data_IF_168004895082
#
_entry.id   IF_168004895082
#
_cell.length_a   1.000
_cell.length_b   1.000
_cell.length_c   1.000
_cell.angle_alpha   90.00
_cell.angle_beta   90.00
_cell.angle_gamma   90.00
#
_symmetry.space_group_name_H-M   'P 1'
#
loop_
_entity.id
_entity.type
_entity.pdbx_description
1 polymer ?
#
# COMPACT_ATOMS: atom_id res chain seq x y z
N UNK A 1 7.69 -0.87 20.87
CA UNK A 1 8.57 -1.63 21.30
C UNK A 1 8.60 -2.72 21.40
N UNK A 2 9.35 -3.62 20.54
CA UNK A 2 9.17 -4.96 20.41
C UNK A 2 10.27 -5.78 21.42
N UNK A 3 9.51 -6.41 22.37
CA UNK A 3 10.41 -7.09 23.12
C UNK A 3 10.22 -8.27 23.53
N UNK A 4 11.24 -9.37 23.84
CA UNK A 4 10.76 -10.47 24.12
C UNK A 4 10.42 -11.06 25.43
N UNK A 5 8.85 -11.57 25.47
CA UNK A 5 8.09 -11.66 26.97
C UNK A 5 8.60 -12.64 28.21
N UNK A 6 9.86 -13.52 27.24
CA UNK A 6 10.95 -14.29 28.50
C UNK A 6 12.33 -13.49 28.95
N UNK A 7 13.01 -12.67 27.93
CA UNK A 7 14.55 -12.33 28.27
C UNK A 7 14.48 -10.33 28.37
N UNK A 8 13.48 -9.58 28.28
CA UNK A 8 13.07 -8.39 28.14
C UNK A 8 14.22 -8.28 26.88
N UNK A 9 14.55 -8.56 26.09
CA UNK A 9 15.52 -7.89 24.79
C UNK A 9 14.76 -7.05 23.77
N UNK A 10 15.33 -6.02 23.95
CA UNK A 10 14.84 -5.20 23.03
C UNK A 10 14.95 -5.06 21.25
N UNK A 11 14.26 -5.98 20.66
CA UNK A 11 14.48 -6.57 18.95
C UNK A 11 14.30 -5.38 18.07
N UNK A 12 13.10 -4.09 18.71
CA UNK A 12 13.22 -2.93 17.78
C UNK A 12 12.77 -2.56 16.18
N UNK A 13 14.67 -2.00 16.73
CA UNK A 13 15.73 -1.73 15.70
C UNK A 13 15.99 -3.30 14.49
N UNK A 14 16.24 -4.25 15.07
CA UNK A 14 16.51 -5.64 13.92
C UNK A 14 15.31 -5.56 13.34
N UNK A 15 14.09 -5.70 13.93
CA UNK A 15 12.39 -5.71 13.07
C UNK A 15 12.48 -4.60 12.15
N UNK A 16 12.68 -3.17 12.49
CA UNK A 16 12.96 -2.45 11.91
C UNK A 16 13.70 -2.71 10.52
N UNK A 17 15.06 -3.13 10.81
CA UNK A 17 15.55 -3.48 9.72
C UNK A 17 15.65 -4.12 8.59
N UNK A 18 14.99 -5.77 9.20
CA UNK A 18 14.65 -6.65 8.54
C UNK A 18 13.12 -6.19 8.01
N UNK A 19 12.31 -5.61 8.33
CA UNK A 19 11.10 -4.98 7.67
C UNK A 19 11.78 -3.65 6.33
N UNK A 20 12.53 -2.97 6.64
CA UNK A 20 13.07 -2.34 5.27
C UNK A 20 13.58 -3.49 3.82
N UNK A 21 14.59 -4.01 4.70
CA UNK A 21 15.28 -5.22 3.50
C UNK A 21 13.79 -6.51 2.45
N UNK A 22 12.95 -6.92 3.36
CA UNK A 22 11.93 -7.65 3.05
C UNK A 22 10.90 -6.74 2.17
N UNK A 23 10.49 -5.44 2.80
CA UNK A 23 9.63 -4.45 1.91
C UNK A 23 10.48 -4.12 0.78
N UNK A 24 11.66 -3.79 0.76
CA UNK A 24 12.32 -3.46 -0.93
C UNK A 24 12.16 -5.15 -1.68
N UNK A 25 12.72 -6.20 -1.07
CA UNK A 25 13.07 -7.04 -2.31
C UNK A 25 11.73 -7.67 -2.70
N UNK A 26 10.58 -7.12 -1.84
CA UNK A 26 8.95 -7.46 -2.13
C UNK A 26 8.45 -6.46 -2.89
N UNK A 27 8.48 -5.33 -2.69
CA UNK A 27 8.14 -4.55 -3.97
C UNK A 27 8.74 -4.75 -5.43
N UNK A 28 10.47 -5.01 -5.32
CA UNK A 28 11.28 -5.40 -6.81
C UNK A 28 10.66 -6.89 -7.29
N UNK A 29 9.46 -7.55 -6.58
CA UNK A 29 9.49 -8.99 -7.09
C UNK A 29 8.21 -8.90 -7.79
N UNK A 30 7.82 -7.34 -7.95
CA UNK A 30 6.42 -6.77 -8.46
C UNK A 30 5.38 -7.74 -7.95
N UNK A 31 4.88 -7.44 -6.76
CA UNK A 31 3.95 -7.67 -6.20
C UNK A 31 2.86 -7.12 -6.33
N UNK A 32 1.49 -7.23 -6.97
CA UNK A 32 0.59 -6.39 -6.80
C UNK A 32 -0.22 -6.30 -5.67
N UNK A 33 0.02 -6.57 -4.87
CA UNK A 33 -0.49 -6.87 -3.28
C UNK A 33 0.07 -7.03 -2.13
N UNK A 34 -0.29 -6.98 -0.79
CA UNK A 34 0.25 -7.70 0.34
C UNK A 34 -1.21 -8.24 1.06
N UNK A 35 -1.66 -9.66 1.39
CA UNK A 35 -1.94 -9.81 2.68
C UNK A 35 -1.70 -10.15 4.25
N UNK A 36 -1.81 -9.19 5.39
CA UNK A 36 -1.35 -9.25 6.69
C UNK A 36 -1.83 -10.72 7.20
N UNK A 37 -1.36 -11.54 7.52
CA UNK A 37 -1.77 -12.65 8.71
C UNK A 37 -2.26 -12.12 10.10
N UNK A 38 -3.28 -12.12 10.42
CA UNK A 38 -4.23 -12.01 12.06
C UNK A 38 -2.75 -12.31 12.71
N UNK A 39 -3.31 -11.72 13.95
CA UNK A 39 -2.68 -12.15 15.31
C UNK A 39 -1.12 -11.82 15.61
N UNK A 40 -0.32 -11.49 14.41
CA UNK A 40 1.04 -11.67 14.69
C UNK A 40 1.60 -10.22 15.10
N UNK A 41 2.17 -10.11 16.10
CA UNK A 41 2.63 -8.77 16.70
C UNK A 41 3.47 -8.20 16.16
N UNK A 42 4.21 -8.72 14.51
CA UNK A 42 5.07 -7.88 13.84
C UNK A 42 4.49 -7.47 12.63
N UNK A 43 3.12 -8.31 12.57
CA UNK A 43 2.67 -7.92 10.84
C UNK A 43 1.05 -7.65 11.11
N UNK A 44 0.65 -7.99 12.10
CA UNK A 44 -1.15 -7.16 12.01
C UNK A 44 -1.17 -5.26 11.41
N UNK A 45 -2.27 -5.52 10.72
CA UNK A 45 -2.48 -4.14 10.06
C UNK A 45 -3.32 -3.36 11.12
N UNK A 46 -4.03 -4.14 12.23
CA UNK A 46 -4.73 -3.71 14.03
C UNK A 46 -4.92 -4.56 14.33
N UNK A 47 -4.51 -4.43 15.63
CA UNK A 47 -4.98 -5.70 16.45
C UNK A 47 -3.10 -6.35 16.85
N UNK A 48 -2.39 -5.65 17.56
CA UNK A 48 -1.49 -6.17 18.06
C UNK A 48 -2.01 -6.06 19.48
N UNK A 49 -2.08 -7.07 20.65
CA UNK A 49 -2.01 -7.05 21.71
C UNK A 49 -1.06 -6.27 22.62
N UNK A 50 -1.04 -4.91 22.96
CA UNK A 50 0.00 -4.25 23.01
C UNK A 50 -0.37 -4.30 25.02
N UNK A 51 1.02 -5.56 25.86
CA UNK A 51 1.07 -5.40 27.26
C UNK A 51 1.52 -3.93 27.58
N UNK A 52 0.59 -3.61 28.27
CA UNK A 52 1.13 -2.46 28.89
C UNK A 52 1.44 -2.42 30.75
N UNK A 53 2.10 -2.54 31.17
CA UNK A 53 2.58 -3.30 32.93
C UNK A 53 2.39 -1.75 33.50
N UNK A 54 1.55 -0.72 32.76
CA UNK A 54 1.04 -0.04 34.06
C UNK A 54 -0.18 0.28 34.09
N UNK A 55 -1.04 0.47 33.22
CA UNK A 55 -2.27 0.36 33.40
C UNK A 55 -3.01 -0.61 32.49
N UNK A 56 -4.14 -1.84 33.03
CA UNK A 56 -4.82 -3.00 32.30
C UNK A 56 -5.84 -2.54 30.93
N UNK A 57 -5.96 -1.50 30.56
CA UNK A 57 -7.28 -0.38 30.15
C UNK A 57 -6.94 -0.14 28.55
N UNK A 58 -5.80 0.31 27.97
CA UNK A 58 -5.47 0.77 27.00
C UNK A 58 -5.20 -0.51 26.19
N UNK A 59 -6.35 -0.43 25.71
CA UNK A 59 -6.25 -1.33 23.92
C UNK A 59 -6.28 -0.12 22.96
N UNK A 60 -4.41 0.16 22.45
CA UNK A 60 -3.86 1.15 21.94
C UNK A 60 -3.85 -0.01 20.77
N UNK A 61 -4.32 0.18 19.37
CA UNK A 61 -4.55 -0.28 17.85
C UNK A 61 -3.09 0.14 17.72
N UNK A 62 -2.00 -0.76 18.12
CA UNK A 62 -0.81 -0.98 17.25
C UNK A 62 -0.54 -1.84 15.70
N UNK A 63 -0.17 -0.53 15.11
CA UNK A 63 -0.15 -1.74 13.70
C UNK A 63 1.42 -2.08 14.04
N UNK A 64 1.28 -3.45 13.68
CA UNK A 64 3.21 -4.36 13.56
C UNK A 64 3.90 -4.08 13.34
N UNK A 65 5.39 -3.20 13.44
CA UNK A 65 6.46 -2.67 13.01
C UNK A 65 6.67 -2.93 11.27
N UNK A 66 6.52 -4.36 10.87
CA UNK A 66 6.68 -4.83 9.39
C UNK A 66 5.30 -3.77 8.65
N UNK A 67 4.32 -3.73 9.48
CA UNK A 67 2.84 -3.43 8.40
C UNK A 67 3.27 -1.71 8.34
N UNK A 68 3.54 -0.92 9.60
CA UNK A 68 4.39 -0.18 9.29
C UNK A 68 4.92 0.49 8.18
N UNK A 69 6.34 0.01 8.24
CA UNK A 69 7.40 0.13 7.25
C UNK A 69 7.25 -0.74 6.43
N UNK A 70 5.89 -1.16 5.83
CA UNK A 70 6.04 -1.52 4.27
C UNK A 70 4.54 -0.81 3.80
N UNK A 71 3.94 -0.33 4.90
CA UNK A 71 3.30 0.73 4.06
C UNK A 71 3.37 1.92 4.07
N UNK A 72 4.68 2.63 4.41
CA UNK A 72 5.30 3.81 4.89
C UNK A 72 5.99 3.94 3.59
N UNK A 73 7.15 2.41 3.23
CA UNK A 73 7.92 2.37 1.83
C UNK A 73 7.11 2.36 0.94
N UNK A 74 5.76 1.72 0.60
CA UNK A 74 4.98 1.12 -0.56
C UNK A 74 3.67 1.86 -0.24
N UNK A 75 3.14 2.89 -0.28
CA UNK A 75 2.19 3.48 0.11
C UNK A 75 0.85 3.12 -1.28
N UNK A 76 1.50 2.78 -2.36
CA UNK A 76 0.63 2.11 -3.64
C UNK A 76 0.77 0.81 -3.64
N UNK A 77 1.11 0.25 -2.77
CA UNK A 77 0.80 -1.21 -2.86
C UNK A 77 -0.05 -1.64 -1.80
N UNK A 78 -1.37 -2.02 -2.59
CA UNK A 78 -3.11 -2.41 -1.94
C UNK A 78 -2.78 -3.27 -0.74
N UNK A 79 -2.47 -3.01 0.10
CA UNK A 79 -3.33 -4.12 1.52
C UNK A 79 -4.25 -4.67 2.41
N UNK A 80 -4.22 -5.15 2.35
CA UNK A 80 -5.59 -5.86 3.63
C UNK A 80 -4.98 -6.44 4.56
N UNK A 81 -5.88 -7.20 6.04
CA UNK A 81 -5.33 -7.53 7.13
C UNK A 81 -6.58 -9.26 6.41
N UNK A 82 -6.17 -10.14 6.51
CA UNK A 82 -6.84 -11.25 6.37
C UNK A 82 -8.06 -11.72 6.85
N UNK A 83 -8.73 -10.95 8.07
CA UNK A 83 -9.74 -11.11 8.87
C UNK A 83 -11.03 -9.94 7.66
N UNK A 84 -10.20 -9.31 7.14
CA UNK A 84 -10.85 -8.28 6.42
C UNK A 84 -11.49 -8.98 5.12
N UNK A 85 -10.31 -10.25 4.50
CA UNK A 85 -10.42 -10.77 3.32
C UNK A 85 -12.54 -11.61 3.53
N UNK A 86 -12.95 -11.85 4.89
CA UNK A 86 -14.36 -12.77 4.86
C UNK A 86 -15.33 -12.00 4.13
N UNK A 87 -15.34 -9.87 4.46
CA UNK A 87 -16.19 -9.27 4.37
C UNK A 87 -16.08 -8.90 2.22
N UNK A 88 -17.12 -9.78 1.92
CA UNK A 88 -16.90 -9.37 0.58
C UNK A 88 -16.66 -7.82 0.14
N UNK A 89 -17.41 -6.99 0.42
CA UNK A 89 -16.72 -5.79 0.06
C UNK A 89 -15.53 -4.97 0.60
N UNK A 90 -14.79 -5.72 1.14
CA UNK A 90 -13.75 -5.75 1.48
C UNK A 90 -12.41 -5.88 0.76
N UNK A 91 -12.85 -7.84 -0.03
CA UNK A 91 -12.11 -8.42 -0.49
C UNK A 91 -12.44 -7.63 -1.56
N UNK A 92 -13.42 -7.38 -2.16
CA UNK A 92 -13.75 -6.71 -4.04
C UNK A 92 -12.90 -5.17 -4.16
N UNK A 93 -13.29 -4.38 -2.99
CA UNK A 93 -11.84 -3.32 -2.60
C UNK A 93 -10.44 -3.34 -3.00
N UNK A 94 -10.23 -4.26 -2.46
CA UNK A 94 -8.83 -5.04 -2.31
C UNK A 94 -8.26 -5.29 -3.40
N UNK A 95 -9.07 -6.08 -3.68
CA UNK A 95 -9.07 -7.23 -5.59
C UNK A 95 -8.93 -6.33 -6.63
N UNK A 96 -9.67 -5.04 -6.82
CA UNK A 96 -10.02 -4.29 -7.48
C UNK A 96 -8.38 -2.95 -7.82
N UNK A 97 -8.01 -3.06 -6.38
CA UNK A 97 -7.08 -2.15 -6.18
C UNK A 97 -5.68 -3.43 -6.60
N UNK A 98 -5.59 -4.55 -6.60
CA UNK A 98 -4.34 -5.60 -6.58
C UNK A 98 -4.62 -5.44 -8.71
N UNK A 99 -5.92 -5.87 -9.11
CA UNK A 99 -6.22 -5.63 -10.59
C UNK A 99 -5.35 -4.35 -11.05
N UNK A 100 -5.55 -3.20 -10.60
CA UNK A 100 -5.04 -1.85 -11.19
C UNK A 100 -3.93 -1.88 -11.44
N UNK A 101 -3.12 -2.26 -10.00
CA UNK A 101 -1.83 -2.38 -9.99
C UNK A 101 -0.81 -3.06 -10.45
N UNK A 102 -1.62 -4.33 -11.29
CA UNK A 102 -1.07 -5.57 -12.09
C UNK A 102 -1.02 -4.86 -13.32
N UNK A 103 -2.15 -4.16 -13.84
CA UNK A 103 -2.12 -3.77 -14.74
C UNK A 103 -1.03 -2.54 -15.28
N UNK A 104 -1.34 -1.83 -13.86
CA UNK A 104 0.29 -1.06 -14.29
C UNK A 104 1.81 -1.46 -14.66
N UNK A 105 1.73 -2.78 -13.80
CA UNK A 105 3.46 -3.06 -13.57
C UNK A 105 3.08 -4.03 -14.73
N UNK A 106 2.47 -4.40 -15.49
CA UNK A 106 2.91 -4.88 -16.88
C UNK A 106 2.99 -3.73 -18.10
N UNK A 107 2.78 -2.57 -18.08
CA UNK A 107 2.88 -1.14 -18.69
C UNK A 107 4.24 -0.65 -18.37
N UNK A 108 5.08 -0.72 -17.25
CA UNK A 108 6.13 0.29 -16.91
C UNK A 108 7.38 -0.80 -16.87
N UNK A 109 7.13 -2.16 -17.55
CA UNK A 109 8.34 -2.48 -18.12
C UNK A 109 9.43 -1.82 -19.18
N UNK A 110 8.93 -0.88 -19.72
CA UNK A 110 10.02 0.07 -20.40
C UNK A 110 10.10 1.62 -19.79
N UNK A 111 9.83 1.73 -18.50
CA UNK A 111 9.01 3.00 -18.32
C UNK A 111 7.97 3.77 -18.50
N UNK A 112 7.95 5.06 -17.38
CA UNK A 112 6.91 5.85 -18.00
C UNK A 112 7.19 7.23 -18.95
N UNK A 113 6.43 7.87 -19.65
CA UNK A 113 6.35 8.82 -20.62
C UNK A 113 5.13 9.27 -20.45
N UNK A 114 4.69 10.52 -20.96
CA UNK A 114 3.73 11.35 -20.47
C UNK A 114 2.76 10.75 -21.51
N UNK A 115 2.90 10.24 -22.88
CA UNK A 115 2.11 9.70 -23.39
C UNK A 115 1.42 8.45 -22.73
N UNK A 116 2.37 7.60 -22.32
CA UNK A 116 2.07 6.29 -21.69
C UNK A 116 1.26 6.34 -20.72
N UNK A 117 1.38 7.17 -19.88
CA UNK A 117 0.64 7.61 -18.17
C UNK A 117 -1.48 8.18 -18.87
N UNK A 118 -1.18 9.02 -20.18
CA UNK A 118 -2.53 8.94 -20.77
C UNK A 118 -2.85 8.46 -21.46
N UNK A 119 -2.47 7.25 -22.25
CA UNK A 119 -2.72 5.95 -22.75
C UNK A 119 -3.50 4.90 -21.37
N UNK A 120 -2.49 4.69 -20.35
CA UNK A 120 -2.78 3.82 -18.85
C UNK A 120 -4.44 4.53 -18.71
N UNK A 121 -4.17 5.87 -18.24
CA UNK A 121 -5.12 6.62 -17.67
C UNK A 121 -6.64 6.37 -18.96
N UNK A 122 -6.39 6.73 -19.95
CA UNK A 122 -7.86 6.34 -21.00
C UNK A 122 -8.65 4.93 -21.63
N UNK A 123 -7.04 3.95 -21.21
CA UNK A 123 -7.95 2.78 -21.62
C UNK A 123 -8.36 2.04 -20.39
N UNK A 124 -7.92 2.35 -19.03
CA UNK A 124 -8.68 2.29 -17.97
C UNK A 124 -9.74 2.79 -16.90
N UNK A 125 -10.39 3.76 -18.19
CA UNK A 125 -11.70 5.09 -17.03
C UNK A 125 -12.42 4.40 -16.97
N UNK A 126 -13.00 3.07 -17.52
CA UNK A 126 -14.31 1.94 -17.46
C UNK A 126 -13.81 1.65 -15.80
N UNK A 127 -13.04 1.39 -15.57
CA UNK A 127 -12.27 0.72 -14.49
C UNK A 127 -12.46 1.80 -13.29
N UNK A 128 -11.75 2.98 -13.63
CA UNK A 128 -11.95 4.28 -12.19
C UNK A 128 -13.08 4.72 -12.48
N UNK A 129 -13.97 4.69 -13.09
CA UNK A 129 -15.55 4.73 -12.85
C UNK A 129 -16.41 4.32 -12.34
N UNK A 130 -16.25 2.54 -12.48
CA UNK A 130 -16.91 1.59 -11.85
C UNK A 130 -16.58 1.68 -10.65
N UNK A 131 -15.35 2.03 -9.95
CA UNK A 131 -14.79 1.93 -8.31
C UNK A 131 -15.28 3.75 -7.69
N UNK A 132 -15.01 4.51 -8.35
CA UNK A 132 -15.18 6.05 -7.69
C UNK A 132 -15.28 6.38 -9.55
N UNK A 133 -16.49 7.62 -9.42
CA UNK A 133 -16.98 8.30 -10.11
C UNK A 133 -15.98 9.73 -10.34
N UNK A 134 -15.07 9.74 -8.99
CA UNK A 134 -14.24 10.79 -8.99
C UNK A 134 -13.07 11.03 -9.25
N UNK A 135 -12.63 9.62 -9.06
CA UNK A 135 -11.11 8.86 -9.04
C UNK A 135 -10.82 9.54 -10.74
N UNK A 136 -11.97 8.83 -12.13
CA UNK A 136 -11.14 9.70 -13.18
C UNK A 136 -11.17 11.09 -13.75
N UNK A 137 -11.70 11.89 -12.72
CA UNK A 137 -11.51 13.36 -13.28
C UNK A 137 -10.18 13.44 -12.53
N UNK A 138 -10.01 13.29 -10.85
CA UNK A 138 -9.42 13.70 -10.36
C UNK A 138 -7.87 13.30 -11.02
N UNK A 139 -7.56 11.96 -11.51
CA UNK A 139 -6.18 11.74 -11.86
C UNK A 139 -6.23 12.00 -13.17
N UNK A 140 -7.20 12.34 -14.00
CA UNK A 140 -6.61 12.84 -15.26
C UNK A 140 -6.34 14.88 -15.39
N UNK A 141 -6.88 14.87 -14.03
CA UNK A 141 -6.38 17.11 -13.93
C UNK A 141 -4.95 16.55 -13.18
N UNK A 142 -4.85 15.67 -11.89
CA UNK A 142 -3.09 15.51 -11.72
C UNK A 142 -2.43 14.87 -12.89
N UNK A 143 -2.65 14.10 -13.68
CA UNK A 143 -1.76 14.48 -15.33
C UNK A 143 -1.50 15.39 -15.66
N UNK A 144 -2.20 16.22 -16.08
CA UNK A 144 -2.59 17.45 -16.77
C UNK A 144 -1.84 18.31 -16.05
N UNK A 145 -2.03 18.75 -15.05
CA UNK A 145 -1.00 19.45 -14.20
C UNK A 145 0.04 19.03 -13.84
N UNK A 146 0.13 18.45 -13.80
CA UNK A 146 1.94 17.62 -13.40
C UNK A 146 2.64 17.99 -14.82
N UNK A 147 2.35 17.68 -16.09
CA UNK A 147 3.01 17.79 -17.05
C UNK A 147 3.03 18.92 -17.51
N UNK A 148 2.09 20.14 -17.18
CA UNK A 148 1.95 21.78 -17.42
C UNK A 148 3.20 22.33 -16.17
N UNK A 149 3.62 21.22 -15.29
CA UNK A 149 4.66 22.07 -14.58
C UNK A 149 5.96 21.27 -14.67
N UNK A 150 6.15 20.69 -15.69
CA UNK A 150 7.73 20.06 -16.53
C UNK A 150 7.73 19.13 -15.26
N UNK A 151 6.82 18.20 -14.80
CA UNK A 151 7.67 17.06 -13.84
C UNK A 151 8.12 16.03 -14.45
N UNK A 152 8.73 15.47 -14.34
CA UNK A 152 9.52 14.25 -14.54
C UNK A 152 8.20 12.94 -15.02
N UNK A 153 8.41 12.36 -15.64
CA UNK A 153 7.33 11.21 -15.94
C UNK A 153 7.45 10.33 -14.81
N UNK A 154 8.24 10.04 -14.81
CA UNK A 154 8.58 8.84 -13.42
C UNK A 154 7.70 9.45 -11.56
N UNK A 155 8.19 11.03 -11.62
CA UNK A 155 7.50 11.44 -10.41
C UNK A 155 5.73 11.46 -10.60
N UNK A 156 5.11 11.51 -11.73
CA UNK A 156 3.99 11.79 -12.41
C UNK A 156 3.64 10.07 -12.34
N UNK A 157 4.19 9.28 -12.33
CA UNK A 157 3.78 7.54 -12.48
C UNK A 157 3.56 7.49 -10.78
N UNK A 158 4.67 7.45 -10.35
CA UNK A 158 4.18 7.71 -8.81
C UNK A 158 3.36 8.56 -8.07
N UNK A 159 3.05 9.38 -8.12
CA UNK A 159 1.96 10.52 -7.90
C UNK A 159 0.64 9.90 -8.52
N UNK A 160 0.77 9.55 -9.17
CA UNK A 160 -0.63 9.06 -10.22
C UNK A 160 -1.15 7.63 -9.52
N UNK A 161 -0.28 6.96 -9.39
CA UNK A 161 -0.65 5.68 -8.96
C UNK A 161 -0.65 5.89 -7.08
N UNK A 162 -0.16 6.22 -6.51
CA UNK A 162 -0.57 6.50 -5.19
C UNK A 162 -2.06 7.14 -5.15
N UNK A 163 -2.20 8.28 -5.78
CA UNK A 163 -3.55 8.64 -5.55
C UNK A 163 -4.94 7.88 -6.50
N UNK A 164 -4.45 6.73 -7.26
CA UNK A 164 -5.35 5.62 -7.87
C UNK A 164 -5.56 5.09 -6.84
N UNK A 165 -5.09 4.47 -5.87
CA UNK A 165 -4.91 3.39 -4.99
C UNK A 165 -5.34 3.93 -3.56
N UNK A 166 -5.46 5.17 -3.57
CA UNK A 166 -6.00 6.06 -2.32
C UNK A 166 -7.65 6.03 -2.78
N UNK A 167 -8.11 6.43 -4.12
CA UNK A 167 -9.21 6.41 -4.32
C UNK A 167 -10.56 5.13 -4.99
N UNK A 168 -9.57 4.65 -5.21
CA UNK A 168 -10.06 2.82 -5.46
C UNK A 168 -10.66 2.60 -4.07
#
# INVERSE_FOLDING_TARGET
NLLNSETDENFTQQMVEYAQLQSDALAESGISGFIFKNDSPSCGLGRVEVHNDVQPQSKEQAMGIFAMVFTTLNPHIPVIDESRLSDPVQAEHFLARVEFLSLWLDEDRSGWTADKLMQFHNTNKLFLLSRSPNAKRSLGRLIANAFDRGDHPENVALEYMTSAQQSL
#
